data_IF_796371416764
#
_entry.id   IF_796371416764
#
_cell.length_a   1.000
_cell.length_b   1.000
_cell.length_c   1.000
_cell.angle_alpha   90.00
_cell.angle_beta   90.00
_cell.angle_gamma   90.00
#
_symmetry.space_group_name_H-M   'P 1'
#
loop_
_entity.id
_entity.type
_entity.pdbx_description
1 polymer ?
#
# COMPACT_ATOMS: atom_id res chain seq x y z
N UNK A 1 -54.71 -31.65 16.70
CA UNK A 1 -53.11 -31.61 17.31
C UNK A 1 -52.36 -31.09 15.91
N UNK A 2 -52.00 -30.32 16.48
CA UNK A 2 -50.90 -28.76 15.46
C UNK A 2 -49.25 -29.05 16.17
N UNK A 3 -48.39 -29.67 16.26
CA UNK A 3 -46.93 -29.28 16.69
C UNK A 3 -46.35 -28.05 15.83
N UNK A 4 -46.05 -27.18 16.91
CA UNK A 4 -45.35 -26.12 16.92
C UNK A 4 -44.07 -26.75 16.71
N UNK A 5 -43.24 -25.94 15.75
CA UNK A 5 -42.30 -25.91 15.01
C UNK A 5 -41.13 -25.08 15.56
N UNK A 6 -40.62 -25.45 16.17
CA UNK A 6 -39.32 -24.59 16.79
C UNK A 6 -38.68 -23.63 15.80
N UNK A 7 -38.54 -22.45 16.12
CA UNK A 7 -37.77 -21.50 14.53
C UNK A 7 -36.43 -22.00 15.17
N UNK A 8 -35.71 -22.45 14.39
CA UNK A 8 -34.23 -22.64 14.45
C UNK A 8 -33.21 -21.40 14.59
N UNK A 9 -33.44 -21.20 15.78
CA UNK A 9 -32.53 -19.57 15.92
C UNK A 9 -31.18 -19.42 14.46
N UNK A 10 -31.07 -18.69 13.57
CA UNK A 10 -29.77 -18.37 13.21
C UNK A 10 -28.45 -18.97 13.89
N UNK A 11 -27.92 -19.52 13.41
CA UNK A 11 -26.51 -20.43 14.17
C UNK A 11 -25.50 -18.88 13.35
N UNK A 12 -25.10 -18.06 14.91
CA UNK A 12 -24.65 -16.90 14.61
C UNK A 12 -22.83 -17.84 14.70
N UNK A 13 -22.71 -17.45 13.33
CA UNK A 13 -21.41 -17.56 12.49
C UNK A 13 -20.58 -16.61 13.16
N UNK A 14 -20.08 -17.22 14.59
CA UNK A 14 -19.00 -16.44 15.20
C UNK A 14 -17.86 -16.63 14.18
N UNK A 15 -17.73 -15.41 13.41
CA UNK A 15 -15.98 -15.24 12.84
C UNK A 15 -15.40 -15.76 14.02
N UNK A 16 -14.72 -17.06 13.54
CA UNK A 16 -13.53 -17.25 14.18
C UNK A 16 -12.37 -16.05 13.73
N UNK A 17 -12.15 -15.26 14.39
CA UNK A 17 -11.34 -14.41 13.96
C UNK A 17 -10.05 -14.83 14.41
N UNK A 18 -9.44 -15.64 13.19
CA UNK A 18 -7.79 -16.18 13.30
C UNK A 18 -6.94 -14.97 14.42
N UNK A 19 -6.28 -15.34 15.53
CA UNK A 19 -5.76 -14.10 15.96
C UNK A 19 -4.85 -13.96 14.66
N UNK A 20 -4.23 -12.52 13.92
CA UNK A 20 -3.68 -12.85 13.21
C UNK A 20 -2.20 -12.45 14.11
N UNK A 21 -1.27 -13.54 14.33
CA UNK A 21 0.07 -13.21 14.70
C UNK A 21 0.76 -12.22 13.98
N UNK A 22 0.86 -11.05 14.64
CA UNK A 22 1.61 -10.02 14.41
C UNK A 22 3.11 -10.51 14.22
N UNK A 23 3.51 -11.17 12.86
CA UNK A 23 4.55 -11.13 12.22
C UNK A 23 5.43 -9.90 12.62
N UNK A 24 6.86 -10.43 13.63
CA UNK A 24 7.67 -9.19 13.73
C UNK A 24 9.05 -9.13 12.37
N UNK A 25 8.81 -8.47 11.79
CA UNK A 25 9.70 -8.03 10.20
C UNK A 25 11.18 -6.83 11.22
N UNK A 26 12.36 -6.95 10.88
CA UNK A 26 13.05 -6.24 11.42
C UNK A 26 13.29 -5.62 9.82
N UNK A 27 13.35 -6.21 9.33
CA UNK A 27 13.62 -5.49 7.71
C UNK A 27 13.09 -5.96 6.35
N UNK A 28 12.87 -4.99 5.37
CA UNK A 28 11.59 -5.36 4.45
C UNK A 28 12.00 -4.43 3.26
N UNK A 29 10.67 -4.43 2.12
CA UNK A 29 11.14 -3.51 1.35
C UNK A 29 9.86 -2.71 0.89
N UNK A 30 9.98 -1.37 0.41
CA UNK A 30 9.11 -0.64 0.83
C UNK A 30 8.39 -0.28 -0.75
N UNK A 31 7.57 -0.36 -1.64
CA UNK A 31 6.88 -0.32 -3.01
C UNK A 31 6.55 0.95 -2.82
N UNK A 32 6.87 1.54 -3.53
CA UNK A 32 5.97 3.43 -4.05
C UNK A 32 5.94 3.04 -5.85
N UNK A 33 4.43 3.13 -6.31
CA UNK A 33 3.76 2.91 -7.73
C UNK A 33 3.28 4.23 -7.42
N UNK A 34 3.97 5.24 -7.67
CA UNK A 34 3.43 6.63 -8.16
C UNK A 34 2.83 6.78 -10.02
N UNK A 35 1.70 6.79 -9.74
CA UNK A 35 1.32 6.99 -11.34
C UNK A 35 0.75 8.44 -10.91
N UNK A 36 0.54 9.14 -12.21
CA UNK A 36 -0.03 11.10 -12.19
C UNK A 36 -1.35 10.79 -11.56
N UNK A 37 -2.34 10.11 -11.13
CA UNK A 37 -3.54 10.08 -10.65
C UNK A 37 -3.58 9.63 -9.10
N UNK A 38 -2.45 8.53 -8.71
CA UNK A 38 -2.28 7.65 -7.82
C UNK A 38 -1.03 7.52 -7.13
N UNK A 39 -1.16 7.64 -5.86
CA UNK A 39 0.12 7.08 -5.48
C UNK A 39 -0.45 5.60 -4.42
N UNK A 40 0.21 4.45 -4.55
CA UNK A 40 0.07 3.39 -3.81
C UNK A 40 0.98 2.68 -3.44
N UNK A 41 1.32 2.46 -1.97
CA UNK A 41 2.06 2.46 -1.21
C UNK A 41 2.06 0.79 -0.43
N UNK A 42 3.20 -0.11 -0.46
CA UNK A 42 2.95 -1.77 -0.77
C UNK A 42 4.16 -1.76 0.10
N UNK A 43 4.04 -2.54 1.41
CA UNK A 43 5.10 -2.96 2.14
C UNK A 43 5.23 -4.14 2.45
N UNK A 44 6.20 -4.47 2.07
CA UNK A 44 6.71 -6.41 2.04
C UNK A 44 7.92 -6.78 2.85
N UNK A 45 7.84 -8.09 3.07
CA UNK A 45 8.95 -8.72 3.90
C UNK A 45 9.89 -9.16 2.99
N UNK A 46 11.21 -9.02 2.67
CA UNK A 46 12.15 -9.54 1.82
C UNK A 46 11.87 -11.05 0.75
N UNK A 47 11.11 -11.90 1.21
CA UNK A 47 10.28 -12.85 0.62
C UNK A 47 9.09 -12.11 -0.37
N UNK A 48 8.74 -11.09 -0.42
CA UNK A 48 7.66 -10.33 -1.35
C UNK A 48 6.31 -10.56 -0.49
N UNK A 49 6.09 -10.98 0.71
CA UNK A 49 4.71 -11.48 1.40
C UNK A 49 4.26 -9.85 1.65
N UNK A 50 3.05 -9.21 1.19
CA UNK A 50 2.88 -8.09 1.60
C UNK A 50 2.61 -8.07 3.68
N UNK A 51 2.62 -6.78 4.12
CA UNK A 51 2.89 -7.11 5.57
C UNK A 51 1.11 -5.50 5.59
N UNK A 52 1.60 -4.48 4.94
CA UNK A 52 0.40 -3.35 4.85
C UNK A 52 0.53 -3.13 3.42
N UNK A 53 -0.43 -2.17 2.77
CA UNK A 53 -0.38 -1.44 1.88
C UNK A 53 -1.18 -0.22 2.21
N UNK A 54 -1.69 0.86 1.79
CA UNK A 54 -2.34 1.99 1.22
C UNK A 54 -2.13 2.69 0.25
N UNK A 55 -3.49 3.21 0.09
CA UNK A 55 -3.46 4.58 -1.18
C UNK A 55 -3.93 5.77 -1.07
N UNK A 56 -4.25 6.41 -1.78
CA UNK A 56 -4.57 7.86 -1.62
C UNK A 56 -5.99 7.32 -1.77
N UNK A 57 -6.57 6.82 -2.22
CA UNK A 57 -7.67 6.37 -2.09
C UNK A 57 -8.39 6.13 -0.79
N UNK A 58 -7.58 5.00 -0.47
CA UNK A 58 -7.85 4.63 1.10
C UNK A 58 -7.65 5.29 1.98
N UNK A 59 -6.57 6.72 1.64
CA UNK A 59 -6.49 7.92 3.11
C UNK A 59 -8.19 8.77 2.33
N UNK A 60 -9.07 8.49 1.49
CA UNK A 60 -10.35 9.25 1.70
C UNK A 60 -10.34 10.65 0.39
N UNK A 61 -8.87 10.49 -0.54
CA UNK A 61 -8.28 11.88 -1.38
C UNK A 61 -9.31 10.81 -2.68
N UNK A 62 -10.05 11.72 -3.37
CA UNK A 62 -10.79 11.53 -4.21
C UNK A 62 -10.39 12.74 -5.50
N UNK A 63 -10.51 12.06 -7.08
CA UNK A 63 -10.89 12.67 -8.22
C UNK A 63 -9.10 13.55 -8.35
N UNK A 64 -9.09 15.11 -8.51
CA UNK A 64 -7.98 15.58 -9.06
C UNK A 64 -6.87 15.56 -7.89
N UNK A 65 -7.44 15.51 -6.60
CA UNK A 65 -6.71 15.55 -5.36
C UNK A 65 -5.61 14.32 -4.89
N UNK A 66 -6.38 13.22 -5.45
CA UNK A 66 -5.77 12.08 -5.34
C UNK A 66 -4.14 11.64 -5.57
N UNK A 67 -4.02 12.54 -7.25
CA UNK A 67 -2.40 12.47 -7.57
C UNK A 67 -1.55 13.40 -6.53
N UNK A 68 -2.01 14.34 -5.94
CA UNK A 68 -0.72 15.06 -5.00
C UNK A 68 0.35 14.97 -4.71
N UNK A 69 0.94 15.54 -3.91
CA UNK A 69 2.11 15.06 -3.23
C UNK A 69 1.90 15.23 -1.97
N UNK A 70 0.56 15.72 -1.53
CA UNK A 70 0.46 15.50 -0.39
C UNK A 70 -0.52 14.34 0.03
N UNK A 71 -1.17 13.91 -0.89
CA UNK A 71 -1.69 12.61 -0.70
C UNK A 71 -0.92 11.49 -0.80
N UNK A 72 0.30 11.42 -1.74
CA UNK A 72 1.60 10.73 -1.27
C UNK A 72 1.85 10.31 0.37
N UNK A 73 2.90 11.91 0.95
CA UNK A 73 2.73 11.72 2.27
C UNK A 73 1.61 11.14 2.98
N UNK A 74 0.26 11.48 2.95
CA UNK A 74 -0.42 10.93 4.02
C UNK A 74 -0.57 9.61 3.53
N UNK A 75 -0.62 8.97 2.22
CA UNK A 75 -0.45 7.39 2.22
C UNK A 75 0.52 6.54 2.96
N UNK A 76 1.84 7.26 2.15
CA UNK A 76 3.15 6.58 3.06
C UNK A 76 3.03 6.77 4.89
N UNK A 77 2.50 7.77 5.29
CA UNK A 77 2.10 8.01 7.04
C UNK A 77 1.57 6.73 7.31
N UNK A 78 -0.09 6.25 6.58
CA UNK A 78 -0.68 5.56 6.91
C UNK A 78 0.13 3.51 6.90
N UNK A 79 0.48 3.41 5.85
CA UNK A 79 1.83 1.84 5.50
C UNK A 79 2.09 2.05 6.40
N UNK A 80 3.14 3.17 7.06
CA UNK A 80 4.51 2.86 7.65
C UNK A 80 4.09 2.78 9.37
N UNK A 81 3.00 3.65 9.75
CA UNK A 81 2.34 3.17 10.85
C UNK A 81 2.11 1.53 11.52
N UNK A 82 1.26 1.42 10.63
CA UNK A 82 0.84 -0.04 10.64
C UNK A 82 2.32 -1.14 10.37
N UNK A 83 3.19 -0.40 10.04
CA UNK A 83 4.71 -1.59 9.79
C UNK A 83 5.89 -0.49 11.14
N UNK A 84 5.89 0.24 11.70
CA UNK A 84 6.45 0.65 12.91
C UNK A 84 5.72 -0.21 14.18
N UNK A 85 4.84 -0.61 14.23
CA UNK A 85 4.13 -0.72 15.25
C UNK A 85 4.82 -2.54 15.13
N UNK A 86 4.99 -3.21 13.93
CA UNK A 86 5.20 -4.56 13.80
C UNK A 86 6.98 -4.44 13.55
N UNK A 87 7.69 -3.39 14.15
CA UNK A 87 9.14 -3.48 14.91
C UNK A 87 9.98 -3.28 13.34
N UNK A 88 9.38 -3.22 12.20
CA UNK A 88 10.63 -2.81 11.33
C UNK A 88 11.73 -1.69 11.40
N UNK A 89 12.48 -2.01 11.27
CA UNK A 89 13.65 -1.07 11.79
C UNK A 89 14.46 -0.49 10.19
N UNK A 90 14.30 -1.15 9.18
CA UNK A 90 15.48 -0.98 8.46
C UNK A 90 14.28 -1.20 6.89
N UNK A 91 14.51 -0.51 5.86
CA UNK A 91 13.64 -0.78 4.80
C UNK A 91 14.12 -0.61 3.56
N UNK A 92 14.06 -1.07 2.44
CA UNK A 92 15.03 -1.58 1.05
C UNK A 92 13.46 -0.11 0.53
N UNK A 93 13.48 0.45 -0.37
CA UNK A 93 12.33 1.55 -1.06
C UNK A 93 12.66 1.43 -2.70
N UNK A 94 11.90 0.70 -3.07
CA UNK A 94 11.81 0.46 -4.81
C UNK A 94 10.87 1.73 -5.50
N UNK A 95 10.61 2.51 -6.12
CA UNK A 95 9.72 3.48 -6.31
C UNK A 95 9.49 3.00 -8.38
N UNK A 96 8.27 2.89 -8.59
CA UNK A 96 7.13 2.60 -9.60
C UNK A 96 6.81 3.86 -10.58
N UNK A 97 7.36 4.37 -11.12
CA UNK A 97 6.54 5.35 -12.11
C UNK A 97 7.04 6.92 -11.69
N UNK A 98 6.71 7.48 -13.07
CA UNK A 98 6.88 9.18 -13.51
C UNK A 98 6.31 10.35 -12.08
N UNK A 99 5.16 9.82 -11.41
CA UNK A 99 4.30 10.88 -10.77
C UNK A 99 4.25 11.42 -9.88
N UNK A 100 3.92 12.23 -9.32
CA UNK A 100 4.37 13.58 -8.46
C UNK A 100 4.61 13.08 -7.07
N UNK A 101 3.97 12.16 -6.84
CA UNK A 101 4.00 11.61 -5.28
C UNK A 101 5.17 10.63 -5.44
N UNK A 102 6.28 10.94 -6.47
CA UNK A 102 7.60 10.29 -5.49
C UNK A 102 8.34 10.58 -4.64
N UNK A 103 8.66 11.87 -5.26
CA UNK A 103 9.66 12.69 -3.89
C UNK A 103 9.17 12.98 -2.29
N UNK A 104 7.88 13.22 -2.93
CA UNK A 104 6.40 12.96 -1.65
C UNK A 104 6.84 11.83 -0.80
N UNK A 105 6.70 10.83 -1.11
CA UNK A 105 6.71 9.69 -0.56
C UNK A 105 8.24 9.03 -0.54
N UNK A 106 9.34 9.75 -0.67
CA UNK A 106 10.53 9.31 -0.40
C UNK A 106 10.91 10.62 1.13
N UNK A 107 10.33 11.82 0.80
CA UNK A 107 10.35 12.53 2.05
C UNK A 107 9.84 12.14 3.29
N UNK A 108 8.52 11.76 2.90
CA UNK A 108 7.63 11.02 3.90
C UNK A 108 8.24 9.56 4.53
N UNK A 109 8.53 8.77 4.10
CA UNK A 109 9.82 7.53 4.60
C UNK A 109 11.14 7.92 5.06
N UNK A 110 11.50 9.07 5.15
CA UNK A 110 12.83 9.25 5.62
C UNK A 110 12.48 10.23 7.21
N UNK A 111 10.86 11.27 7.26
CA UNK A 111 10.15 11.33 8.33
C UNK A 111 10.37 10.58 9.24
N UNK A 112 9.88 9.20 8.89
CA UNK A 112 9.32 8.47 9.72
C UNK A 112 10.40 7.68 10.55
N UNK A 113 11.34 8.17 10.47
CA UNK A 113 12.25 7.29 11.17
C UNK A 113 13.23 5.89 10.94
N UNK A 114 12.25 5.24 9.80
CA UNK A 114 13.10 4.09 9.37
C UNK A 114 14.44 4.18 8.48
N UNK A 115 15.30 3.30 8.82
CA UNK A 115 16.93 3.54 8.22
C UNK A 115 16.52 3.21 7.02
N UNK A 116 16.91 3.76 5.95
CA UNK A 116 16.88 3.37 4.57
C UNK A 116 18.32 2.80 4.07
N UNK A 117 17.95 1.94 3.25
CA UNK A 117 19.53 1.19 3.07
C UNK A 117 19.75 1.25 1.32
N UNK A 118 18.32 1.30 0.71
CA UNK A 118 18.81 1.77 -0.55
C UNK A 118 17.94 2.46 -1.77
N UNK A 119 17.44 3.22 -2.32
CA UNK A 119 16.60 3.73 -3.29
C UNK A 119 16.77 3.52 -4.57
N UNK A 120 15.68 2.59 -4.91
CA UNK A 120 15.88 1.93 -6.48
C UNK A 120 14.55 2.14 -7.50
N UNK A 121 14.77 3.15 -8.52
CA UNK A 121 13.94 3.47 -9.95
C UNK A 121 13.77 2.10 -10.57
N UNK A 122 12.32 1.31 -9.90
CA UNK A 122 11.65 -0.09 -10.92
C UNK A 122 10.96 0.23 -11.80
N UNK A 123 11.14 1.75 -12.34
CA UNK A 123 10.04 1.41 -13.59
C UNK A 123 10.29 0.89 -14.99
N UNK A 124 9.40 0.30 -15.11
CA UNK A 124 9.28 -0.47 -16.46
C UNK A 124 9.70 0.41 -17.67
N UNK A 125 11.02 0.15 -18.59
CA UNK A 125 11.00 0.39 -19.31
C UNK A 125 11.51 -0.80 -21.00
N UNK A 126 10.39 -0.33 -21.70
CA UNK A 126 10.03 -1.41 -22.71
C UNK A 126 11.40 -1.24 -23.60
N UNK A 127 11.85 -1.91 -24.20
CA UNK A 127 12.92 -2.35 -25.26
C UNK A 127 11.88 -2.41 -27.03
N UNK A 128 11.69 -1.28 -27.09
CA UNK A 128 10.19 -1.56 -27.99
C UNK A 128 9.40 -2.71 -28.04
N UNK A 129 8.10 -2.66 -27.42
CA UNK A 129 7.58 -3.60 -27.40
C UNK A 129 6.02 -3.08 -27.88
N UNK A 130 4.96 -3.70 -27.09
CA UNK A 130 3.61 -2.96 -27.36
C UNK A 130 3.46 -1.54 -28.15
N UNK A 131 2.81 -1.32 -29.37
CA UNK A 131 2.73 -0.15 -29.41
C UNK A 131 1.70 0.55 -28.12
N UNK A 132 2.28 1.89 -27.85
CA UNK A 132 1.52 2.58 -26.79
C UNK A 132 -0.07 3.09 -27.48
N UNK A 133 -0.74 3.59 -26.56
CA UNK A 133 -2.06 4.09 -26.94
C UNK A 133 -1.97 5.49 -28.24
N UNK A 134 -2.81 5.38 -28.93
CA UNK A 134 -2.73 6.57 -29.69
C UNK A 134 -2.80 8.11 -28.90
N UNK A 135 -1.93 9.02 -29.64
CA UNK A 135 -1.95 10.37 -28.64
C UNK A 135 -3.41 11.16 -28.64
N UNK A 136 -3.48 11.40 -27.21
CA UNK A 136 -4.80 12.27 -26.97
C UNK A 136 -5.12 13.60 -27.73
N UNK A 137 -6.40 13.63 -28.75
CA UNK A 137 -6.60 15.05 -29.25
C UNK A 137 -7.43 15.40 -28.09
N UNK A 138 -6.76 16.50 -27.16
CA UNK A 138 -7.82 16.92 -26.50
C UNK A 138 -7.70 18.92 -26.99
#
# INVERSE_FOLDING_TARGET
>A
MAKVIPRIGSRRNGRIGSRKSTRRIPKGVIHVQASFHNTIVTVTDVRGQVVSWSSAGTCGFRGRRRGTPFAAQTTVGNAIRTVVDQGMKRADVMIKGPGLGRDAALRAIRRSGIRLTFIRDVTPLPHNGCRPPKKRRV
#
